data_IF_054744975449
#
_entry.id   IF_054744975449
#
_cell.length_a   1.000
_cell.length_b   1.000
_cell.length_c   1.000
_cell.angle_alpha   90.00
_cell.angle_beta   90.00
_cell.angle_gamma   90.00
#
_symmetry.space_group_name_H-M   'P 1'
#
loop_
_entity.id
_entity.type
_entity.pdbx_description
1 polymer ?
#
# COMPACT_ATOMS: atom_id res chain seq x y z
N UNK A 1 -8.05 -18.39 -24.09
CA UNK A 1 -8.16 -17.80 -22.50
C UNK A 1 -6.80 -18.27 -22.03
N UNK A 2 -5.91 -17.11 -21.36
CA UNK A 2 -4.93 -17.43 -21.31
C UNK A 2 -5.03 -16.44 -19.34
N UNK A 3 -4.43 -16.77 -18.31
CA UNK A 3 -5.02 -16.06 -17.10
C UNK A 3 -3.95 -15.78 -16.83
N UNK A 4 -3.29 -14.59 -16.02
CA UNK A 4 -1.79 -14.01 -15.33
C UNK A 4 -2.44 -13.75 -13.99
N UNK A 5 -2.11 -14.03 -13.40
CA UNK A 5 -2.32 -13.52 -11.64
C UNK A 5 -0.77 -13.47 -10.57
N UNK A 6 -1.12 -12.34 -9.77
CA UNK A 6 -0.11 -12.08 -8.73
C UNK A 6 -0.57 -11.16 -7.67
N UNK A 7 0.70 -10.57 -7.03
CA UNK A 7 0.49 -9.98 -5.93
C UNK A 7 1.17 -9.17 -5.79
N UNK A 8 0.66 -8.13 -4.56
CA UNK A 8 1.78 -6.79 -4.72
C UNK A 8 2.03 -6.32 -5.62
N UNK A 9 3.73 -5.81 -5.16
CA UNK A 9 4.54 -5.24 -6.45
C UNK A 9 3.74 -5.79 -7.81
N UNK A 10 3.25 -6.47 -7.91
CA UNK A 10 2.47 -7.37 -9.37
C UNK A 10 1.74 -6.58 -9.67
N UNK A 11 0.62 -5.90 -9.01
CA UNK A 11 -0.21 -4.73 -9.65
C UNK A 11 0.13 -3.55 -10.45
N UNK A 12 1.78 -3.08 -10.58
CA UNK A 12 2.31 -3.02 -11.25
C UNK A 12 2.26 -3.74 -13.01
N UNK A 13 3.24 -4.75 -12.73
CA UNK A 13 3.30 -5.64 -13.78
C UNK A 13 2.11 -6.01 -14.15
N UNK A 14 1.52 -7.16 -13.84
CA UNK A 14 0.22 -7.80 -14.45
C UNK A 14 -0.47 -6.62 -15.29
N UNK A 15 -1.04 -5.68 -15.24
CA UNK A 15 -1.30 -4.53 -16.00
C UNK A 15 -0.32 -3.65 -17.40
N UNK A 16 0.60 -3.77 -17.01
CA UNK A 16 2.00 -3.60 -18.07
C UNK A 16 2.24 -4.52 -18.67
N UNK A 17 2.01 -6.03 -18.61
CA UNK A 17 1.79 -6.99 -19.59
C UNK A 17 0.78 -7.03 -20.35
N UNK A 18 -0.33 -7.26 -19.61
CA UNK A 18 -1.35 -7.38 -19.67
C UNK A 18 -1.87 -6.45 -21.74
N UNK A 19 -1.29 -5.11 -21.28
CA UNK A 19 -1.70 -4.09 -22.44
C UNK A 19 -0.71 -4.41 -23.55
N UNK A 20 0.23 -5.43 -23.44
CA UNK A 20 1.24 -5.33 -24.73
C UNK A 20 0.73 -6.89 -25.14
N UNK A 21 0.08 -7.68 -24.74
CA UNK A 21 -0.08 -9.24 -25.37
C UNK A 21 -1.44 -8.83 -25.77
N UNK A 22 -2.03 -9.28 -27.34
CA UNK A 22 -3.14 -9.26 -28.12
C UNK A 22 -3.52 -10.83 -28.24
N UNK A 23 -3.53 -11.92 -27.22
CA UNK A 23 -4.30 -12.65 -26.85
C UNK A 23 -5.85 -12.45 -25.90
N UNK A 24 -6.74 -13.61 -25.88
CA UNK A 24 -7.35 -13.67 -25.19
C UNK A 24 -7.14 -14.08 -23.62
N UNK A 25 -7.49 -13.02 -23.27
CA UNK A 25 -6.28 -12.82 -21.83
C UNK A 25 -7.35 -12.34 -20.70
N UNK A 26 -7.55 -13.22 -19.53
CA UNK A 26 -7.87 -12.59 -18.11
C UNK A 26 -6.41 -12.47 -17.23
N UNK A 27 -7.14 -11.74 -16.09
CA UNK A 27 -6.36 -11.22 -14.77
C UNK A 27 -6.53 -10.92 -13.58
N UNK A 28 -5.52 -11.10 -12.54
CA UNK A 28 -6.69 -11.03 -11.06
C UNK A 28 -5.03 -10.98 -9.94
N UNK A 29 -5.79 -9.79 -9.66
CA UNK A 29 -3.99 -8.97 -8.95
C UNK A 29 -4.70 -8.74 -7.33
N UNK A 30 -3.93 -9.91 -6.80
CA UNK A 30 -4.21 -10.04 -4.80
C UNK A 30 -3.55 -8.48 -4.57
N UNK A 31 -4.17 -8.39 -3.40
CA UNK A 31 -3.28 -6.92 -2.37
C UNK A 31 -2.04 -6.26 -3.38
N UNK A 32 -2.70 -5.61 -4.75
CA UNK A 32 -1.68 -4.85 -5.50
C UNK A 32 -1.46 -3.73 -5.05
N UNK A 33 -0.08 -3.36 -5.37
CA UNK A 33 0.23 -1.49 -5.38
C UNK A 33 -0.09 -1.29 -6.87
N UNK A 34 -1.48 -0.90 -6.88
CA UNK A 34 -1.69 0.06 -8.69
C UNK A 34 -1.94 1.32 -8.81
N UNK A 35 -2.47 1.88 -7.23
CA UNK A 35 -2.57 3.29 -7.99
C UNK A 35 -2.39 3.91 -6.08
N UNK A 36 -1.16 4.42 -5.95
CA UNK A 36 -0.24 5.20 -5.14
C UNK A 36 -1.54 6.21 -4.43
N UNK A 37 -1.44 6.83 -5.30
CA UNK A 37 -2.98 8.27 -5.14
C UNK A 37 -4.35 7.85 -4.24
N UNK A 38 -4.66 6.85 -4.56
CA UNK A 38 -5.73 6.02 -3.94
C UNK A 38 -5.35 4.95 -2.53
N UNK A 39 -3.96 4.80 -2.89
CA UNK A 39 -4.27 3.37 -1.57
C UNK A 39 -3.03 4.22 -0.75
N UNK A 40 -2.51 5.55 -0.52
CA UNK A 40 -1.92 5.58 0.66
C UNK A 40 -2.26 6.45 1.93
N UNK A 41 -3.37 7.31 1.44
CA UNK A 41 -4.29 7.62 2.46
C UNK A 41 -5.40 6.60 3.04
N UNK A 42 -5.82 5.40 2.65
CA UNK A 42 -6.45 4.74 3.20
C UNK A 42 -5.99 3.93 4.34
N UNK A 43 -4.04 3.97 4.45
CA UNK A 43 -3.96 2.95 5.25
C UNK A 43 -4.40 3.83 6.84
N UNK A 44 -4.49 5.13 6.95
CA UNK A 44 -4.43 5.62 8.14
C UNK A 44 -5.74 5.13 8.84
N UNK A 45 -6.90 5.16 7.75
CA UNK A 45 -8.48 4.84 8.27
C UNK A 45 -7.89 3.38 8.56
N UNK A 46 -7.22 2.42 8.00
CA UNK A 46 -7.52 1.05 8.01
C UNK A 46 -7.01 1.03 9.73
N UNK A 47 -6.04 1.69 9.59
CA UNK A 47 -4.95 1.71 11.21
C UNK A 47 -5.83 1.91 11.96
N UNK A 48 -6.62 2.80 12.46
CA UNK A 48 -7.96 4.01 12.96
C UNK A 48 -8.42 2.91 13.19
N UNK A 49 -9.67 2.31 12.58
CA UNK A 49 -10.53 0.88 12.42
C UNK A 49 -10.32 0.13 12.75
N UNK A 50 -8.87 -0.55 12.53
CA UNK A 50 -8.24 -2.26 13.28
C UNK A 50 -8.16 -1.40 15.21
N UNK A 51 -8.06 -0.06 15.37
CA UNK A 51 -7.76 0.12 16.42
C UNK A 51 -5.83 -0.37 16.62
N UNK A 52 -4.98 0.09 16.21
CA UNK A 52 -3.93 -0.26 15.57
C UNK A 52 -3.20 1.59 16.79
N UNK A 53 -3.91 2.08 15.73
CA UNK A 53 -3.44 3.47 15.75
C UNK A 53 -4.66 4.80 16.92
N UNK A 54 -4.20 5.78 17.36
CA UNK A 54 -5.43 6.36 18.05
C UNK A 54 -5.81 7.33 17.47
N UNK A 55 -6.71 8.19 17.57
CA UNK A 55 -7.37 9.42 16.67
C UNK A 55 -6.31 10.65 16.41
N UNK A 56 -5.66 10.72 17.57
CA UNK A 56 -4.69 11.84 18.06
C UNK A 56 -3.27 11.14 16.57
N UNK A 57 -3.01 9.87 16.87
CA UNK A 57 -1.84 9.20 15.60
C UNK A 57 -2.47 9.81 14.05
N UNK A 58 -3.83 9.34 13.93
CA UNK A 58 -4.84 9.67 12.97
C UNK A 58 -4.53 10.81 12.30
N UNK A 59 -4.88 11.90 12.93
CA UNK A 59 -4.84 13.32 12.63
C UNK A 59 -3.20 13.73 12.66
N UNK A 60 -2.48 13.23 13.05
CA UNK A 60 -0.68 13.71 13.03
C UNK A 60 -0.32 13.13 11.22
N UNK A 61 -0.75 11.73 11.49
CA UNK A 61 -0.33 11.32 10.42
C UNK A 61 -0.80 11.97 8.89
N UNK A 62 -1.99 12.20 8.81
CA UNK A 62 -2.59 12.84 8.03
C UNK A 62 -2.46 14.07 7.12
N UNK A 63 -1.45 14.55 7.91
CA UNK A 63 -0.75 15.88 7.85
C UNK A 63 0.08 15.64 7.09
N UNK A 64 0.81 14.66 6.43
CA UNK A 64 1.67 14.33 5.42
C UNK A 64 1.39 13.67 3.95
N UNK A 65 -0.09 13.50 4.23
CA UNK A 65 -1.08 13.08 2.85
C UNK A 65 -0.48 13.92 1.58
N UNK A 66 -0.79 15.25 2.03
CA UNK A 66 -1.05 15.85 0.84
C UNK A 66 0.59 16.47 0.20
N UNK A 67 1.88 16.32 0.87
CA UNK A 67 3.01 15.79 0.34
C UNK A 67 3.24 14.94 -0.37
N UNK A 68 2.66 13.45 -0.19
CA UNK A 68 2.69 12.49 -0.71
C UNK A 68 1.49 12.13 -2.31
N UNK A 69 0.37 13.23 -1.87
CA UNK A 69 -0.02 13.56 -3.14
C UNK A 69 0.08 14.25 -3.94
N UNK A 70 1.49 15.56 -3.82
CA UNK A 70 1.62 16.35 -4.25
C UNK A 70 3.01 15.23 -5.50
N UNK A 71 4.09 14.47 -4.56
CA UNK A 71 4.94 13.86 -5.18
C UNK A 71 4.73 12.94 -5.61
N UNK A 72 3.20 12.27 -5.81
CA UNK A 72 2.79 11.38 -7.25
C UNK A 72 2.75 12.28 -8.62
N UNK A 73 2.57 13.45 -8.44
CA UNK A 73 2.09 14.19 -9.78
C UNK A 73 3.60 14.68 -10.00
N UNK A 74 4.58 14.45 -9.42
CA UNK A 74 5.68 14.99 -9.65
C UNK A 74 6.68 13.61 -10.17
N UNK A 75 6.12 12.43 -9.89
CA UNK A 75 7.16 11.12 -10.08
C UNK A 75 8.10 10.95 -8.90
N UNK A 76 7.91 11.31 -7.54
CA UNK A 76 9.36 11.88 -6.68
C UNK A 76 8.28 11.29 -5.19
N UNK A 77 6.82 10.42 -5.53
CA UNK A 77 6.75 10.17 -4.04
C UNK A 77 6.80 8.93 -3.65
N UNK A 78 7.98 8.36 -3.33
CA UNK A 78 8.69 7.34 -3.08
C UNK A 78 9.03 7.38 -1.54
N UNK A 79 9.52 8.68 -1.03
CA UNK A 79 9.74 9.04 0.21
C UNK A 79 8.87 9.16 0.86
N UNK A 80 7.93 10.15 0.69
CA UNK A 80 7.20 11.04 1.23
C UNK A 80 5.51 9.67 1.50
N UNK A 81 5.03 9.23 0.42
CA UNK A 81 3.94 8.33 0.70
C UNK A 81 4.44 6.89 1.72
N UNK A 82 5.69 6.42 1.57
CA UNK A 82 6.45 5.01 1.77
C UNK A 82 6.43 6.09 3.83
N UNK A 83 6.53 7.11 4.26
CA UNK A 83 7.18 7.81 5.20
C UNK A 83 5.18 7.66 6.33
N UNK A 84 4.05 7.95 5.86
CA UNK A 84 2.83 7.63 6.13
C UNK A 84 2.80 6.01 6.53
N UNK A 85 3.31 5.28 6.22
CA UNK A 85 3.28 3.37 6.36
C UNK A 85 4.27 3.46 7.67
N UNK A 86 5.35 3.85 7.26
CA UNK A 86 6.21 3.79 8.36
C UNK A 86 6.06 4.66 9.83
N UNK A 87 5.17 5.27 9.72
CA UNK A 87 5.02 6.57 10.79
C UNK A 87 3.63 5.23 11.60
N UNK A 88 3.17 4.69 10.99
CA UNK A 88 2.07 3.59 11.44
C UNK A 88 2.77 2.69 11.97
N UNK A 89 3.35 1.67 11.42
CA UNK A 89 4.71 1.04 12.20
C UNK A 89 5.37 1.73 13.12
N UNK A 90 5.71 2.17 13.36
CA UNK A 90 6.54 3.06 14.12
C UNK A 90 5.93 3.12 15.38
N UNK A 91 4.55 3.33 15.48
CA UNK A 91 3.97 3.65 16.60
C UNK A 91 3.59 2.35 17.02
N UNK A 92 2.94 0.78 16.21
CA UNK A 92 2.33 0.21 16.19
C UNK A 92 2.90 -1.06 17.24
N UNK A 93 4.38 -0.97 16.36
CA UNK A 93 5.71 -1.56 17.06
C UNK A 93 5.42 -2.82 16.36
N UNK A 94 5.57 -3.58 17.27
CA UNK A 94 5.85 -5.63 16.81
C UNK A 94 4.66 -6.41 16.28
N UNK A 95 4.27 -5.47 14.81
CA UNK A 95 3.23 -6.46 14.53
C UNK A 95 3.19 -6.83 12.64
N UNK A 96 3.23 -8.11 12.38
CA UNK A 96 3.46 -8.06 11.04
C UNK A 96 2.46 -7.37 10.01
N UNK A 97 2.95 -6.48 9.32
CA UNK A 97 2.21 -5.29 8.73
C UNK A 97 1.20 -6.07 6.94
N UNK A 98 1.99 -7.33 6.90
CA UNK A 98 0.90 -8.35 5.77
C UNK A 98 -0.24 -9.31 6.80
N UNK A 99 -0.14 -9.67 7.96
CA UNK A 99 -1.41 -10.24 8.67
C UNK A 99 -0.91 -9.24 10.40
N UNK A 100 -2.33 -8.41 10.26
CA UNK A 100 -2.42 -7.41 11.69
C UNK A 100 -2.56 -8.20 12.80
N UNK A 101 -3.38 -9.46 12.85
CA UNK A 101 -3.64 -10.31 13.89
C UNK A 101 -2.23 -11.03 14.08
N UNK A 102 -0.70 -11.16 13.86
CA UNK A 102 0.16 -12.03 14.21
C UNK A 102 1.37 -10.93 14.77
N UNK A 103 2.15 -11.20 15.47
CA UNK A 103 3.55 -10.42 15.81
C UNK A 103 4.29 -10.50 14.44
N UNK A 104 5.42 -9.37 14.73
CA UNK A 104 6.50 -9.50 13.68
C UNK A 104 7.47 -10.99 14.53
N UNK A 105 7.87 -12.27 13.11
CA UNK A 105 8.41 -12.98 13.86
C UNK A 105 9.55 -13.90 12.70
N UNK A 106 9.56 -12.59 11.51
CA UNK A 106 10.56 -12.83 10.36
C UNK A 106 11.25 -11.62 9.58
N UNK A 107 11.86 -12.10 8.77
CA UNK A 107 12.38 -10.75 8.16
C UNK A 107 12.07 -9.82 7.43
N UNK A 108 10.00 -10.29 7.23
CA UNK A 108 9.38 -9.37 6.40
C UNK A 108 8.17 -9.36 7.28
N UNK A 109 8.45 -8.61 8.05
CA UNK A 109 7.71 -7.45 8.65
C UNK A 109 8.61 -6.74 9.64
#
# INVERSE_FOLDING_TARGET
>A
MVFVTGESYVGHYIPAFASRVHVDLGFAIGNGLTDPAIQYKPYTDYALDHKLITKTDYKNINTMIPECENDIQLCDAYASCTSIFGSILDIVGNINYYDIRKKCGGQLC
#
